data_IF_856349899282
#
_entry.id   IF_856349899282
#
_cell.length_a   1.000
_cell.length_b   1.000
_cell.length_c   1.000
_cell.angle_alpha   90.00
_cell.angle_beta   90.00
_cell.angle_gamma   90.00
#
_symmetry.space_group_name_H-M   'P 1'
#
loop_
_entity.id
_entity.type
_entity.pdbx_description
1 polymer ?
#
# COMPACT_ATOMS: atom_id res chain seq x y z
N UNK A 1 -58.26 -33.17 12.98
CA UNK A 1 -57.94 -32.04 13.27
C UNK A 1 -56.29 -31.80 13.84
N UNK A 2 -54.54 -31.82 12.49
CA UNK A 2 -53.98 -31.68 13.27
C UNK A 2 -53.56 -30.17 13.04
N UNK A 3 -53.23 -29.27 14.47
CA UNK A 3 -52.97 -27.55 14.47
C UNK A 3 -51.21 -27.72 14.29
N UNK A 4 -51.23 -26.95 12.94
CA UNK A 4 -49.43 -26.49 12.33
C UNK A 4 -48.92 -25.18 13.72
N UNK A 5 -48.18 -25.32 14.12
CA UNK A 5 -47.52 -23.97 14.66
C UNK A 5 -46.46 -23.68 13.60
N UNK A 6 -46.38 -22.38 13.16
CA UNK A 6 -45.29 -21.65 12.80
C UNK A 6 -44.80 -20.73 13.72
N UNK A 7 -43.49 -21.03 13.43
CA UNK A 7 -42.32 -20.80 14.08
C UNK A 7 -42.01 -19.26 13.39
N UNK A 8 -42.10 -18.34 13.92
CA UNK A 8 -41.39 -16.46 12.87
C UNK A 8 -39.80 -16.80 13.65
N UNK A 9 -38.71 -17.17 12.54
CA UNK A 9 -37.49 -16.75 12.82
C UNK A 9 -37.42 -15.22 12.90
N UNK A 10 -36.95 -14.42 13.75
CA UNK A 10 -36.45 -13.17 13.58
C UNK A 10 -35.27 -13.10 13.48
N UNK A 11 -34.31 -12.71 12.24
CA UNK A 11 -32.98 -12.33 11.66
C UNK A 11 -32.84 -11.17 12.29
N UNK A 12 -32.16 -10.53 13.04
CA UNK A 12 -30.88 -9.93 13.83
C UNK A 12 -29.99 -9.21 12.33
N UNK A 13 -30.27 -8.60 12.17
CA UNK A 13 -29.63 -7.89 11.03
C UNK A 13 -28.23 -7.35 11.76
N UNK A 14 -27.08 -7.73 11.92
CA UNK A 14 -25.88 -7.51 12.40
C UNK A 14 -25.41 -6.04 11.50
N UNK A 15 -25.58 -5.11 11.89
CA UNK A 15 -24.74 -3.75 11.43
C UNK A 15 -23.25 -4.17 10.94
N UNK A 16 -22.31 -4.67 10.06
CA UNK A 16 -20.88 -4.63 10.31
C UNK A 16 -20.54 -2.93 10.39
N UNK A 17 -19.99 -2.63 11.93
CA UNK A 17 -19.15 -1.27 11.87
C UNK A 17 -18.02 -1.12 10.55
N UNK A 18 -18.48 0.04 9.51
CA UNK A 18 -17.35 0.19 9.06
C UNK A 18 -16.39 0.94 8.99
N UNK A 19 -15.04 0.54 9.26
CA UNK A 19 -14.32 1.00 10.32
C UNK A 19 -13.55 1.93 9.16
N UNK A 20 -13.31 3.01 9.60
CA UNK A 20 -12.47 3.79 8.72
C UNK A 20 -11.22 3.36 8.12
N UNK A 21 -10.84 3.94 7.15
CA UNK A 21 -9.66 3.68 6.25
C UNK A 21 -8.83 4.09 7.45
N UNK A 22 -7.68 3.99 7.63
CA UNK A 22 -6.19 4.21 7.42
C UNK A 22 -5.04 4.53 6.67
N UNK A 23 -4.24 5.97 6.30
CA UNK A 23 -3.30 5.19 5.82
C UNK A 23 -1.69 6.08 6.38
N UNK A 24 -1.26 6.23 6.04
CA UNK A 24 0.07 6.52 6.23
C UNK A 24 0.24 8.05 5.62
N UNK A 25 0.91 8.81 6.11
CA UNK A 25 1.37 10.24 5.51
C UNK A 25 2.27 10.81 5.80
N UNK A 26 3.41 11.05 5.51
CA UNK A 26 4.44 12.18 5.70
C UNK A 26 4.19 13.75 5.18
N UNK A 27 5.00 14.34 5.32
CA UNK A 27 5.14 15.81 4.64
C UNK A 27 6.36 15.93 5.15
N UNK A 28 7.48 16.33 3.65
CA UNK A 28 8.77 16.52 3.88
C UNK A 28 9.13 18.08 2.62
N UNK A 29 9.01 19.01 3.61
CA UNK A 29 8.91 20.14 3.86
C UNK A 29 10.45 20.45 3.56
N UNK A 30 10.95 21.72 3.42
CA UNK A 30 12.78 22.36 3.29
C UNK A 30 12.58 23.10 4.50
N UNK A 31 12.07 23.85 5.40
CA UNK A 31 11.63 24.41 6.71
C UNK A 31 11.38 23.07 7.58
N UNK A 32 11.75 24.01 8.64
CA UNK A 32 12.03 23.28 10.00
C UNK A 32 10.55 22.36 10.23
N UNK A 33 9.29 22.89 9.51
CA UNK A 33 8.31 21.91 9.88
C UNK A 33 7.66 20.83 8.89
N UNK A 34 8.37 19.64 9.52
CA UNK A 34 7.86 18.46 8.17
C UNK A 34 6.78 17.21 9.83
N UNK A 35 5.99 16.39 9.13
CA UNK A 35 4.94 15.34 9.57
C UNK A 35 6.18 14.15 9.05
N UNK A 36 6.69 13.32 10.17
CA UNK A 36 7.26 12.38 10.13
C UNK A 36 6.18 11.24 9.55
N UNK A 37 6.88 10.17 9.20
CA UNK A 37 5.27 9.27 8.76
C UNK A 37 4.74 8.61 9.70
N UNK A 38 3.32 8.83 9.58
CA UNK A 38 2.54 8.97 10.48
C UNK A 38 1.14 8.41 10.41
N UNK A 39 0.61 7.52 10.89
CA UNK A 39 -0.61 6.80 10.35
C UNK A 39 -2.33 7.72 11.30
N UNK A 40 -2.92 7.95 9.77
CA UNK A 40 -3.80 8.69 9.92
C UNK A 40 -4.85 7.74 10.29
N UNK A 41 -6.19 8.43 10.49
CA UNK A 41 -7.75 7.40 10.01
C UNK A 41 -8.49 8.67 9.23
N UNK A 42 -8.92 8.17 7.93
CA UNK A 42 -9.48 8.51 7.36
C UNK A 42 -11.02 9.83 7.79
N UNK A 43 -10.77 10.71 7.52
CA UNK A 43 -12.14 11.80 8.36
C UNK A 43 -13.22 10.76 7.22
N UNK A 44 -14.22 11.63 8.22
CA UNK A 44 -15.82 11.01 7.56
C UNK A 44 -16.74 12.29 6.84
N UNK A 45 -15.98 13.51 6.94
CA UNK A 45 -15.89 14.15 6.19
C UNK A 45 -15.27 14.86 4.80
N UNK A 46 -15.67 15.51 3.66
CA UNK A 46 -14.90 15.85 3.20
C UNK A 46 -13.74 17.10 3.86
N UNK A 47 -12.94 17.80 3.65
CA UNK A 47 -12.03 18.92 4.25
C UNK A 47 -12.74 19.58 2.58
N UNK A 48 -12.63 21.39 3.26
CA UNK A 48 -13.08 21.89 2.30
C UNK A 48 -12.02 22.97 2.11
N UNK A 49 -11.38 23.48 0.47
CA UNK A 49 -10.58 24.46 0.41
C UNK A 49 -10.81 25.70 -0.75
N UNK A 50 -10.66 26.82 -0.50
CA UNK A 50 -11.35 27.55 -1.08
C UNK A 50 -12.59 27.56 -1.46
N UNK A 51 -13.51 26.95 -0.92
CA UNK A 51 -15.23 26.75 -1.63
C UNK A 51 -15.34 25.19 -2.15
N UNK A 52 -14.24 24.61 -2.27
CA UNK A 52 -14.37 23.24 -2.95
C UNK A 52 -14.16 22.18 -2.13
N UNK A 53 -14.64 21.14 -2.37
CA UNK A 53 -14.77 20.62 -1.61
C UNK A 53 -13.22 18.98 -2.53
N UNK A 54 -12.66 18.34 -0.85
CA UNK A 54 -11.78 17.34 -1.14
C UNK A 54 -12.02 15.98 -0.36
N UNK A 55 -12.67 15.23 -1.64
CA UNK A 55 -13.73 13.53 -1.30
C UNK A 55 -12.80 12.95 -0.20
N UNK A 56 -13.64 12.60 1.25
CA UNK A 56 -12.73 12.31 2.07
C UNK A 56 -12.20 10.70 1.76
N UNK A 57 -11.94 10.05 0.91
CA UNK A 57 -10.81 8.85 0.00
C UNK A 57 -10.14 9.63 -0.77
N UNK A 58 -9.75 10.69 -0.23
CA UNK A 58 -8.57 11.20 -1.22
C UNK A 58 -7.12 11.90 -0.62
N UNK A 59 -6.10 11.92 -1.39
CA UNK A 59 -4.46 12.36 -0.90
C UNK A 59 -4.68 13.62 0.03
N UNK A 60 -5.80 14.74 -0.33
CA UNK A 60 -6.32 15.62 0.94
C UNK A 60 -6.82 15.79 1.81
N UNK A 61 -7.95 14.87 1.92
CA UNK A 61 -8.47 14.38 2.86
C UNK A 61 -7.34 13.57 3.42
N UNK A 62 -6.57 12.90 3.51
CA UNK A 62 -5.76 12.58 3.93
C UNK A 62 -4.45 13.39 4.63
N UNK A 63 -4.08 14.82 4.01
CA UNK A 63 -2.93 15.58 4.05
C UNK A 63 -3.94 16.51 5.59
N UNK A 64 -5.08 16.78 5.55
CA UNK A 64 -6.09 17.31 6.03
C UNK A 64 -6.12 16.19 7.75
N UNK A 65 -6.74 14.91 7.80
CA UNK A 65 -6.35 14.69 8.55
C UNK A 65 -4.78 14.13 9.75
N UNK A 66 -3.65 14.66 8.58
CA UNK A 66 -2.37 14.46 9.21
C UNK A 66 -1.85 15.69 9.62
N UNK A 67 -2.24 16.44 9.41
CA UNK A 67 -1.47 17.87 9.54
C UNK A 67 -2.41 19.05 9.98
N UNK A 68 -4.08 18.95 9.81
CA UNK A 68 -5.11 19.98 10.35
C UNK A 68 -5.29 20.79 9.43
N UNK A 69 -6.70 20.88 9.24
CA UNK A 69 -7.34 21.95 7.97
C UNK A 69 -6.58 23.53 7.82
N UNK A 70 -6.31 24.05 9.22
CA UNK A 70 -5.64 24.96 9.29
C UNK A 70 -4.04 25.28 8.89
N UNK A 71 -3.47 23.96 8.90
CA UNK A 71 -2.49 24.26 7.93
C UNK A 71 -1.87 23.61 7.56
N UNK A 72 -2.39 23.79 6.31
CA UNK A 72 -2.34 23.71 4.83
C UNK A 72 -3.04 24.63 4.09
N UNK A 73 -3.22 25.12 2.99
CA UNK A 73 -3.71 25.76 1.82
C UNK A 73 -3.63 26.00 0.15
N UNK A 74 -4.73 25.72 -0.14
CA UNK A 74 -4.80 25.07 -1.69
C UNK A 74 -5.44 26.18 -2.06
N UNK A 75 -5.46 26.41 -3.42
CA UNK A 75 -6.66 27.54 -4.69
C UNK A 75 -7.23 26.73 -5.32
N UNK A 76 -8.39 27.27 -5.85
CA UNK A 76 -9.05 26.55 -6.77
C UNK A 76 -8.53 26.99 -7.93
N UNK A 77 -7.84 26.16 -8.99
CA UNK A 77 -7.39 26.28 -10.74
C UNK A 77 -8.29 25.81 -11.35
N UNK A 78 -8.99 27.08 -12.13
CA UNK A 78 -10.10 26.73 -13.04
C UNK A 78 -9.61 26.17 -14.23
N UNK A 79 -8.40 26.39 -14.88
CA UNK A 79 -7.62 25.68 -15.91
C UNK A 79 -7.27 24.46 -15.94
N UNK A 80 -7.23 23.44 -14.84
CA UNK A 80 -6.94 22.34 -14.24
C UNK A 80 -8.18 21.32 -13.38
N UNK A 81 -9.20 22.55 -13.83
CA UNK A 81 -10.31 22.15 -12.89
C UNK A 81 -10.03 20.92 -11.39
N UNK A 82 -9.21 21.81 -10.50
CA UNK A 82 -8.88 20.97 -8.92
C UNK A 82 -8.69 21.90 -8.04
N UNK A 83 -8.00 21.32 -7.08
CA UNK A 83 -7.62 22.26 -6.13
C UNK A 83 -5.65 22.11 -6.36
N UNK A 84 -5.20 23.21 -6.39
CA UNK A 84 -3.80 23.50 -6.39
C UNK A 84 -2.91 23.42 -4.80
N UNK A 85 -1.87 23.19 -4.16
CA UNK A 85 -1.73 22.89 -2.86
C UNK A 85 -0.51 24.12 -3.08
N UNK A 86 -0.84 25.05 -2.00
CA UNK A 86 0.10 26.24 -1.89
C UNK A 86 0.66 26.00 -0.98
N UNK A 87 0.61 25.67 0.15
CA UNK A 87 1.15 25.73 1.99
C UNK A 87 1.06 23.98 2.30
N UNK A 88 2.23 24.08 2.73
CA UNK A 88 1.90 23.27 4.40
C UNK A 88 2.77 23.83 5.52
N UNK A 89 1.82 23.92 7.01
CA UNK A 89 2.88 24.49 7.91
C UNK A 89 3.07 26.19 7.87
N UNK A 90 2.28 26.35 6.70
CA UNK A 90 3.18 28.05 5.98
C UNK A 90 4.33 27.98 5.19
N UNK A 91 5.29 26.69 4.56
CA UNK A 91 5.63 27.05 3.96
C UNK A 91 5.11 26.92 2.39
N UNK A 92 5.34 28.18 1.86
CA UNK A 92 4.22 27.67 0.73
C UNK A 92 5.31 27.74 -0.56
N UNK A 93 5.23 26.73 -1.58
CA UNK A 93 5.60 26.45 -2.89
C UNK A 93 4.85 26.32 -4.02
N UNK A 94 4.01 27.57 -4.33
CA UNK A 94 2.98 27.92 -4.97
C UNK A 94 3.53 27.22 -6.50
N UNK A 95 2.32 26.55 -7.54
CA UNK A 95 2.81 25.69 -8.47
C UNK A 95 3.46 27.17 -9.92
N UNK A 96 4.05 26.71 -10.56
CA UNK A 96 5.11 27.81 -11.14
C UNK A 96 5.93 28.14 -10.98
N UNK A 97 6.20 28.18 -9.48
CA UNK A 97 7.83 28.79 -8.69
C UNK A 97 9.30 27.30 -9.07
N UNK A 98 10.02 27.65 -8.63
CA UNK A 98 11.50 26.94 -8.93
C UNK A 98 11.17 25.46 -7.60
N UNK A 99 10.37 25.65 -6.92
CA UNK A 99 9.40 24.29 -5.74
C UNK A 99 8.22 24.09 -6.12
N UNK A 100 7.68 23.26 -6.08
CA UNK A 100 6.46 22.60 -5.60
C UNK A 100 5.92 21.56 -4.58
N UNK A 101 4.60 22.00 -4.40
CA UNK A 101 4.18 20.61 -3.55
C UNK A 101 3.94 18.87 -4.46
N UNK A 102 4.59 18.80 -4.62
CA UNK A 102 4.60 16.56 -5.03
C UNK A 102 3.62 15.89 -4.01
N UNK A 103 2.66 15.16 -5.00
CA UNK A 103 1.98 13.99 -4.18
C UNK A 103 2.34 12.55 -4.74
N UNK A 104 2.88 11.66 -3.69
CA UNK A 104 3.31 10.04 -4.07
C UNK A 104 2.02 9.54 -3.20
N UNK A 105 2.26 8.64 -4.19
CA UNK A 105 0.97 7.48 -3.28
C UNK A 105 2.16 6.01 -3.65
N UNK A 106 2.45 5.44 -2.68
CA UNK A 106 3.61 4.14 -2.31
C UNK A 106 4.76 4.51 -3.32
N UNK A 107 5.27 6.07 -3.52
CA UNK A 107 6.52 5.77 -4.06
C UNK A 107 6.04 6.67 -5.59
N UNK A 108 5.02 6.79 -5.95
CA UNK A 108 4.64 6.79 -7.33
C UNK A 108 3.53 8.08 -7.35
N UNK A 109 4.85 9.44 -8.33
CA UNK A 109 4.26 10.52 -8.22
C UNK A 109 2.59 10.20 -9.01
N UNK A 110 1.69 11.65 -8.18
CA UNK A 110 0.47 11.63 -8.58
C UNK A 110 0.11 12.02 -9.67
N UNK A 111 1.09 13.10 -10.17
CA UNK A 111 0.22 14.13 -11.36
C UNK A 111 -0.68 14.57 -11.63
N UNK A 112 -1.63 14.75 -10.51
CA UNK A 112 -2.83 15.12 -10.42
C UNK A 112 -3.26 15.85 -9.08
N UNK A 113 -3.76 17.09 -8.77
CA UNK A 113 -4.61 17.71 -8.05
C UNK A 113 -4.38 16.86 -6.76
N UNK A 114 -4.47 16.82 -5.31
CA UNK A 114 -4.42 16.23 -4.55
C UNK A 114 -5.53 15.68 -3.92
N UNK A 115 -6.85 16.42 -4.37
CA UNK A 115 -8.33 16.02 -4.13
C UNK A 115 -9.18 15.03 -5.00
N UNK A 116 -8.25 14.94 -6.19
CA UNK A 116 -8.38 13.83 -7.96
C UNK A 116 -7.82 12.51 -7.40
N UNK A 117 -6.77 12.64 -6.17
CA UNK A 117 -5.92 11.43 -6.03
C UNK A 117 -6.75 10.65 -5.23
N UNK A 118 -7.09 8.89 -5.49
CA UNK A 118 -7.81 8.51 -4.12
C UNK A 118 -6.91 7.54 -3.44
N UNK A 119 -7.03 7.79 -2.15
CA UNK A 119 -6.04 6.40 -1.61
C UNK A 119 -7.04 5.78 -0.65
N UNK A 120 -6.56 4.54 -0.23
CA UNK A 120 -7.52 3.25 0.15
C UNK A 120 -6.39 3.02 1.32
N UNK A 121 -7.05 2.01 2.30
CA UNK A 121 -6.50 1.44 3.42
C UNK A 121 -5.15 0.72 3.22
N UNK A 122 -4.19 1.02 4.25
CA UNK A 122 -2.75 0.78 3.79
C UNK A 122 -1.84 1.50 3.10
N UNK A 123 -2.70 2.40 2.52
CA UNK A 123 -1.28 3.50 1.55
C UNK A 123 -0.76 4.60 2.26
N UNK A 124 0.43 4.85 1.41
CA UNK A 124 1.63 6.02 1.80
C UNK A 124 1.26 7.03 1.46
N UNK A 125 0.62 8.49 1.61
CA UNK A 125 0.94 9.27 0.80
C UNK A 125 1.85 10.37 1.94
N UNK A 126 3.03 10.66 0.35
CA UNK A 126 3.89 11.66 0.99
C UNK A 126 3.30 12.96 0.40
N UNK A 127 4.15 14.37 0.68
CA UNK A 127 3.82 15.55 0.64
C UNK A 127 5.02 15.96 0.05
N UNK A 128 5.20 16.52 -1.04
CA UNK A 128 7.34 16.71 -0.86
C UNK A 128 7.12 17.78 -1.65
N UNK A 129 7.82 18.87 -0.86
CA UNK A 129 8.77 20.26 -1.54
C UNK A 129 9.66 19.52 -2.73
N UNK A 130 9.38 19.17 -3.83
CA UNK A 130 10.01 19.38 -4.67
C UNK A 130 10.74 20.04 -5.82
N UNK A 131 11.65 20.12 -6.22
CA UNK A 131 12.83 21.10 -7.34
C UNK A 131 11.31 20.84 -8.46
N UNK A 132 11.41 22.05 -9.17
CA UNK A 132 10.99 21.94 -10.56
C UNK A 132 12.09 21.44 -11.43
N UNK A 133 11.90 20.39 -12.64
CA UNK A 133 12.82 19.45 -13.25
C UNK A 133 13.32 20.73 -14.42
N UNK A 134 12.20 21.54 -14.70
CA UNK A 134 12.31 22.15 -15.45
C UNK A 134 13.31 23.66 -15.59
N UNK A 135 12.86 24.23 -14.45
CA UNK A 135 13.23 25.58 -13.74
C UNK A 135 14.03 25.32 -12.11
N UNK A 136 14.88 24.16 -11.97
CA UNK A 136 15.55 24.49 -10.54
C UNK A 136 15.92 25.52 -10.08
N UNK A 137 15.93 26.05 -8.26
CA UNK A 137 16.76 27.13 -7.66
C UNK A 137 18.39 26.68 -8.36
N UNK A 138 18.62 27.69 -9.29
CA UNK A 138 20.22 28.55 -9.15
C UNK A 138 20.62 29.23 -8.51
N UNK A 139 20.32 29.15 -7.42
CA UNK A 139 20.89 30.37 -6.24
C UNK A 139 21.30 29.61 -5.15
N UNK A 140 20.98 28.05 -4.97
CA UNK A 140 21.90 27.11 -4.45
C UNK A 140 20.63 26.84 -2.94
N UNK A 141 19.22 27.46 -3.35
CA UNK A 141 18.31 27.33 -2.08
C UNK A 141 18.24 25.81 -2.29
N UNK A 142 17.70 25.11 -1.12
CA UNK A 142 17.91 23.25 -1.03
C UNK A 142 16.18 23.34 -1.15
N UNK A 143 16.28 22.19 -2.22
CA UNK A 143 15.07 21.38 -2.58
C UNK A 143 15.45 19.83 -2.92
N UNK A 144 14.22 19.08 -3.19
CA UNK A 144 13.95 17.85 -2.62
C UNK A 144 13.96 17.29 -4.00
N UNK A 145 14.84 16.22 -4.49
CA UNK A 145 14.60 15.49 -5.57
C UNK A 145 13.18 14.30 -5.33
N UNK A 146 13.30 13.20 -6.17
CA UNK A 146 12.25 12.54 -5.99
C UNK A 146 12.02 11.25 -4.69
N UNK A 147 11.39 10.80 -3.90
CA UNK A 147 11.77 10.18 -2.84
C UNK A 147 12.10 8.77 -2.71
N UNK A 148 13.02 8.65 -2.28
CA UNK A 148 13.03 6.94 -1.43
C UNK A 148 11.91 5.89 -1.17
N UNK A 149 12.04 5.05 -1.14
CA UNK A 149 11.30 4.46 -0.40
C UNK A 149 12.09 2.83 0.68
N UNK A 150 11.76 3.20 1.90
CA UNK A 150 12.98 2.21 2.51
C UNK A 150 11.84 0.98 2.98
N UNK A 151 12.17 -0.25 2.87
CA UNK A 151 11.56 -1.34 3.40
C UNK A 151 12.52 -1.96 4.59
N UNK A 152 11.93 -2.42 5.79
CA UNK A 152 13.12 -3.38 6.57
C UNK A 152 12.04 -4.44 7.33
N UNK A 153 12.62 -4.91 8.16
CA UNK A 153 11.83 -6.04 8.73
C UNK A 153 11.09 -5.42 10.14
N UNK A 154 9.64 -5.64 10.36
CA UNK A 154 9.28 -4.81 11.71
C UNK A 154 10.11 -5.23 12.82
N UNK A 155 10.62 -6.82 12.93
CA UNK A 155 11.16 -7.34 13.89
C UNK A 155 12.80 -7.87 13.76
N UNK A 156 13.98 -7.95 14.57
CA UNK A 156 15.15 -8.44 13.99
C UNK A 156 16.03 -8.89 15.40
N UNK A 157 16.41 -9.65 15.73
CA UNK A 157 16.57 -10.63 16.98
C UNK A 157 18.25 -9.59 16.67
N UNK A 158 18.69 -9.64 18.17
CA UNK A 158 20.20 -8.62 18.46
C UNK A 158 21.29 -9.14 17.74
N UNK A 159 22.55 -8.21 17.70
CA UNK A 159 23.27 -8.59 16.65
C UNK A 159 23.34 -9.39 15.04
N UNK A 160 21.76 -10.17 14.93
CA UNK A 160 21.96 -10.49 13.59
C UNK A 160 21.97 -8.90 12.27
N UNK A 161 21.86 -9.36 11.22
CA UNK A 161 22.14 -8.81 10.24
C UNK A 161 20.79 -8.50 9.63
N UNK A 162 19.80 -7.26 9.96
CA UNK A 162 18.85 -7.04 9.49
C UNK A 162 18.98 -5.89 8.27
N UNK A 163 18.45 -7.33 6.96
CA UNK A 163 18.36 -7.02 5.78
C UNK A 163 17.08 -5.67 5.15
N UNK A 164 18.21 -4.77 4.45
CA UNK A 164 16.74 -3.64 4.51
C UNK A 164 16.90 -3.55 2.82
N UNK A 165 15.87 -2.84 2.23
CA UNK A 165 15.72 -2.50 0.43
C UNK A 165 15.79 -1.00 0.44
N UNK A 166 16.05 -0.50 -0.03
CA UNK A 166 15.54 0.84 -0.46
C UNK A 166 15.27 1.11 -2.27
N UNK A 167 14.63 1.47 -2.87
CA UNK A 167 13.83 1.51 -3.72
C UNK A 167 14.25 3.52 -3.80
N UNK A 168 14.02 3.86 -5.16
CA UNK A 168 13.67 5.46 -5.53
C UNK A 168 13.03 5.68 -6.50
N UNK A 169 11.91 6.15 -6.43
CA UNK A 169 11.29 6.96 -7.70
C UNK A 169 11.94 7.39 -8.99
N UNK A 170 11.23 7.41 -9.58
CA UNK A 170 11.81 7.95 -11.14
C UNK A 170 10.25 8.54 -12.27
N UNK A 171 10.49 9.47 -12.49
CA UNK A 171 9.24 9.83 -13.18
C UNK A 171 9.38 10.72 -14.26
N UNK A 172 9.21 9.93 -15.45
CA UNK A 172 9.13 10.60 -16.42
C UNK A 172 8.01 11.74 -16.93
N UNK A 173 8.29 12.98 -16.51
CA UNK A 173 6.71 13.92 -16.61
C UNK A 173 6.48 14.20 -18.24
N UNK A 174 7.28 13.89 -18.75
CA UNK A 174 6.64 13.71 -19.99
C UNK A 174 5.60 12.57 -20.26
N UNK A 175 5.53 11.99 -19.82
CA UNK A 175 4.46 10.41 -20.09
C UNK A 175 3.79 10.32 -18.56
N UNK A 176 4.39 11.16 -17.73
CA UNK A 176 3.74 10.52 -16.40
C UNK A 176 3.45 9.47 -15.45
N UNK A 177 4.92 9.04 -16.09
CA UNK A 177 5.09 7.24 -15.56
C UNK A 177 6.30 7.49 -14.44
N UNK A 178 6.09 7.08 -13.45
CA UNK A 178 6.47 6.80 -12.40
C UNK A 178 7.19 5.30 -12.22
N UNK A 179 8.31 5.36 -12.25
CA UNK A 179 9.26 3.41 -12.12
C UNK A 179 9.63 3.74 -10.89
N UNK A 180 9.70 2.63 -9.97
CA UNK A 180 10.36 2.05 -8.93
C UNK A 180 11.30 1.10 -9.32
N UNK A 181 12.61 1.82 -8.83
CA UNK A 181 13.91 1.73 -9.02
C UNK A 181 14.74 0.68 -7.59
N UNK A 182 15.70 0.08 -8.08
CA UNK A 182 16.26 -0.17 -6.90
C UNK A 182 17.58 0.86 -6.80
N UNK A 183 17.55 1.45 -5.80
CA UNK A 183 18.45 2.76 -5.31
C UNK A 183 20.00 2.27 -4.65
N UNK A 184 20.71 2.19 -5.74
CA UNK A 184 22.09 1.70 -5.86
C UNK A 184 22.44 3.00 -5.17
N UNK A 185 23.26 2.76 -4.04
CA UNK A 185 24.74 3.92 -3.33
C UNK A 185 23.79 4.21 -2.76
N UNK A 186 22.45 4.37 -1.83
CA UNK A 186 21.71 5.14 -0.64
C UNK A 186 22.73 4.63 0.85
N UNK A 187 22.84 5.16 1.18
CA UNK A 187 23.29 5.06 2.80
C UNK A 187 22.24 4.94 3.47
N UNK A 188 22.26 3.89 4.36
CA UNK A 188 21.33 3.32 4.95
C UNK A 188 21.97 3.27 6.31
N UNK A 189 21.44 4.03 7.74
CA UNK A 189 22.07 4.05 9.33
C UNK A 189 21.08 3.66 10.15
N UNK A 190 21.43 3.41 11.43
CA UNK A 190 20.55 3.23 12.37
C UNK A 190 21.12 2.84 13.71
N UNK A 191 20.81 3.49 14.76
CA UNK A 191 21.91 3.31 15.71
C UNK A 191 23.18 3.23 15.83
N UNK A 192 23.61 4.11 15.24
CA UNK A 192 25.40 4.96 15.08
C UNK A 192 25.52 3.98 14.21
N UNK A 193 25.08 2.56 13.39
CA UNK A 193 25.86 1.59 12.33
C UNK A 193 25.38 2.23 11.22
N UNK A 194 26.10 2.32 10.29
CA UNK A 194 25.63 2.70 8.70
C UNK A 194 26.37 1.27 7.20
N UNK A 195 25.57 1.43 6.40
CA UNK A 195 25.80 0.69 5.38
C UNK A 195 25.05 1.33 4.13
N UNK A 196 25.97 0.55 2.88
CA UNK A 196 25.36 1.28 1.64
C UNK A 196 25.31 0.33 0.85
N UNK A 197 24.00 0.62 -0.18
CA UNK A 197 23.24 -0.14 -0.56
C UNK A 197 24.27 -0.67 -1.91
N UNK A 198 23.73 -1.56 -2.44
CA UNK A 198 24.39 -2.13 -3.69
C UNK A 198 23.72 -2.23 -4.82
N UNK A 199 24.12 -3.16 -6.03
CA UNK A 199 23.08 -2.34 -7.71
C UNK A 199 21.57 -3.10 -7.38
N UNK A 200 21.46 -3.56 -6.55
CA UNK A 200 20.23 -4.36 -6.17
C UNK A 200 19.56 -3.57 -5.51
N UNK A 201 19.89 -2.34 -4.73
CA UNK A 201 18.97 -1.55 -3.59
C UNK A 201 19.09 -2.50 -2.43
N UNK A 202 20.06 -3.26 -1.86
CA UNK A 202 19.70 -3.65 -0.38
C UNK A 202 21.13 -3.67 0.02
N UNK A 203 21.15 -3.00 1.18
CA UNK A 203 21.96 -2.88 2.52
C UNK A 203 21.63 -3.86 3.77
N UNK A 204 22.87 -4.58 4.62
CA UNK A 204 22.57 -4.85 5.93
C UNK A 204 23.19 -4.39 7.15
N UNK A 205 22.82 -3.98 8.17
CA UNK A 205 22.86 -3.57 9.41
C UNK A 205 23.19 -4.10 10.25
N UNK A 206 24.10 -4.83 11.16
CA UNK A 206 23.87 -5.22 11.98
C UNK A 206 23.66 -4.42 13.64
N UNK A 207 22.44 -4.97 13.89
CA UNK A 207 21.96 -4.17 15.33
C UNK A 207 22.29 -5.00 16.70
N UNK A 208 22.47 -4.17 17.20
CA UNK A 208 23.10 -4.93 18.44
C UNK A 208 22.37 -4.67 19.57
N UNK A 209 22.03 -2.99 19.63
CA UNK A 209 21.00 -2.13 20.72
C UNK A 209 19.15 -2.87 20.65
N UNK A 210 18.81 -3.08 22.26
CA UNK A 210 17.42 -3.57 22.11
C UNK A 210 16.23 -2.74 21.97
N UNK A 211 15.05 -2.82 21.72
CA UNK A 211 14.12 -1.63 21.78
C UNK A 211 13.71 -1.06 20.12
N UNK A 212 13.11 -0.40 20.13
CA UNK A 212 12.37 0.16 19.11
C UNK A 212 13.62 0.90 18.29
N UNK A 213 14.01 1.14 16.74
CA UNK A 213 15.05 1.29 16.35
C UNK A 213 14.83 1.55 14.61
N UNK A 214 14.34 3.70 14.83
CA UNK A 214 14.53 3.87 13.55
C UNK A 214 15.79 3.44 12.45
N UNK A 215 15.18 2.83 11.39
CA UNK A 215 16.08 2.71 10.22
C UNK A 215 15.90 3.88 9.19
N UNK A 216 16.70 5.05 8.84
CA UNK A 216 16.65 5.46 7.72
C UNK A 216 17.97 5.38 6.55
N UNK A 217 17.29 6.06 5.72
CA UNK A 217 17.90 5.52 3.86
C UNK A 217 17.81 7.45 3.54
N UNK A 218 19.28 7.41 3.29
CA UNK A 218 19.07 9.00 2.36
C UNK A 218 20.33 8.68 1.19
N UNK A 219 20.31 9.69 0.40
CA UNK A 219 20.61 9.51 -1.06
C UNK A 219 21.02 10.58 -1.59
N UNK A 220 22.28 11.97 -1.67
CA UNK A 220 21.99 12.65 -2.33
C UNK A 220 21.11 13.92 -1.93
N UNK A 221 19.85 14.33 -3.19
CA UNK A 221 18.62 15.45 -2.70
C UNK A 221 17.68 14.66 -2.97
N UNK A 222 17.71 13.37 -2.49
CA UNK A 222 16.64 12.57 -2.96
C UNK A 222 15.50 12.71 -1.17
N UNK A 223 14.46 12.90 -0.73
CA UNK A 223 13.68 12.96 0.03
C UNK A 223 14.33 11.54 0.60
N UNK A 224 14.52 11.62 1.73
CA UNK A 224 15.04 10.32 2.62
C UNK A 224 13.72 9.79 3.28
N UNK A 225 13.77 8.27 3.37
CA UNK A 225 12.40 7.38 3.65
C UNK A 225 12.90 6.84 5.14
N UNK A 226 12.42 6.02 6.19
CA UNK A 226 12.33 5.61 7.36
C UNK A 226 11.68 4.53 8.07
N UNK A 227 12.26 3.63 8.62
CA UNK A 227 11.23 2.81 9.26
C UNK A 227 11.52 2.49 10.41
N UNK A 228 10.83 1.52 11.52
CA UNK A 228 11.14 1.35 12.50
C UNK A 228 10.85 -0.31 12.61
N UNK A 229 12.67 -0.56 13.20
CA UNK A 229 12.45 -2.20 13.27
C UNK A 229 12.48 -2.06 14.68
N UNK A 230 11.94 -3.27 15.43
CA UNK A 230 12.33 -3.56 16.97
C UNK A 230 13.28 -4.26 16.96
N UNK A 231 14.23 -4.21 17.63
CA UNK A 231 15.30 -5.24 18.10
C UNK A 231 15.03 -5.29 19.28
N UNK A 232 14.74 -7.15 19.29
CA UNK A 232 14.46 -7.54 20.40
C UNK A 232 14.50 -9.63 20.30
N UNK A 233 14.74 -10.19 21.50
CA UNK A 233 14.99 -11.65 21.20
C UNK A 233 13.46 -12.46 21.68
N UNK A 234 12.51 -11.64 22.01
CA UNK A 234 11.13 -11.69 22.40
C UNK A 234 11.12 -11.98 23.70
N UNK A 235 11.80 -11.76 24.46
CA UNK A 235 11.96 -12.45 26.44
C UNK A 235 12.59 -11.26 26.76
N UNK A 236 12.88 -9.69 25.96
CA UNK A 236 13.36 -9.02 26.71
C UNK A 236 12.70 -7.32 27.55
N UNK A 237 11.16 -7.35 27.76
CA UNK A 237 10.86 -6.52 27.84
C UNK A 237 10.74 -5.31 26.57
N UNK A 238 10.99 -5.67 25.72
CA UNK A 238 11.28 -4.46 24.39
C UNK A 238 10.21 -4.91 23.45
N UNK A 239 9.86 -3.49 23.11
CA UNK A 239 8.65 -3.88 21.89
C UNK A 239 7.51 -4.01 22.25
N UNK A 240 6.94 -4.35 23.20
CA UNK A 240 5.61 -5.42 23.74
C UNK A 240 6.05 -6.63 23.80
N UNK A 241 7.40 -7.17 24.16
CA UNK A 241 7.77 -8.57 24.99
C UNK A 241 7.62 -8.12 26.55
N UNK A 242 7.14 -9.54 27.29
CA UNK A 242 7.56 -9.59 28.60
C UNK A 242 8.57 -10.50 29.07
N UNK A 243 9.32 -9.98 30.07
CA UNK A 243 10.67 -10.47 30.27
C UNK A 243 10.76 -11.52 31.42
N UNK A 244 10.99 -12.93 31.23
CA UNK A 244 10.65 -13.91 32.35
C UNK A 244 10.96 -13.26 33.53
N UNK A 245 9.79 -13.49 34.69
CA UNK A 245 10.37 -13.43 36.18
C UNK A 245 10.37 -11.86 36.82
N UNK A 246 9.88 -11.16 35.71
CA UNK A 246 8.81 -9.54 36.22
C UNK A 246 7.67 -9.98 36.25
N UNK A 247 6.99 -9.16 37.43
CA UNK A 247 5.60 -9.10 37.59
C UNK A 247 5.16 -8.09 36.55
N UNK A 248 3.97 -8.51 35.31
CA UNK A 248 3.72 -8.05 34.46
C UNK A 248 3.85 -6.29 34.48
N UNK A 249 4.47 -5.49 33.54
CA UNK A 249 4.30 -4.08 33.75
C UNK A 249 2.44 -3.92 33.28
N UNK A 250 2.15 -3.40 34.51
CA UNK A 250 0.42 -2.80 34.27
C UNK A 250 0.19 -2.49 32.68
N UNK A 251 -0.19 -3.10 32.09
CA UNK A 251 -0.14 -2.55 30.35
C UNK A 251 -1.49 -2.37 30.18
N UNK A 252 -1.72 -1.23 29.84
CA UNK A 252 -3.06 -0.79 29.40
C UNK A 252 -3.81 -2.09 28.68
N UNK A 253 -5.27 -2.75 28.70
CA UNK A 253 -5.43 -3.63 28.57
C UNK A 253 -5.92 -3.90 27.14
N UNK A 254 -4.47 -4.95 25.97
CA UNK A 254 -4.25 -4.91 24.87
C UNK A 254 -5.70 -4.85 24.15
N UNK A 255 -6.67 -4.26 23.78
CA UNK A 255 -7.51 -4.71 23.13
C UNK A 255 -7.71 -5.46 22.18
N UNK A 256 -7.17 -6.66 22.19
CA UNK A 256 -6.86 -7.83 21.30
C UNK A 256 -8.77 -8.29 21.26
N UNK A 257 -9.38 -9.28 20.20
CA UNK A 257 -10.34 -9.62 19.91
C UNK A 257 -10.26 -11.20 20.79
N UNK A 258 -8.88 -11.51 20.32
CA UNK A 258 -8.73 -13.35 20.81
C UNK A 258 -7.97 -13.82 19.50
N UNK A 259 -8.57 -13.33 18.35
CA UNK A 259 -8.48 -13.79 16.95
C UNK A 259 -7.35 -13.23 15.91
N UNK A 260 -7.05 -12.05 15.97
CA UNK A 260 -6.71 -11.51 15.80
C UNK A 260 -4.85 -11.30 15.48
N UNK A 261 -4.06 -12.33 15.90
CA UNK A 261 -2.46 -12.38 16.09
C UNK A 261 -1.86 -11.31 16.71
N UNK A 262 -2.63 -10.55 17.63
CA UNK A 262 -2.14 -9.58 18.02
C UNK A 262 -1.70 -9.96 19.63
N UNK A 263 -0.77 -9.51 20.37
CA UNK A 263 -0.37 -9.66 21.92
C UNK A 263 -0.38 -10.91 22.49
N UNK A 264 -0.31 -11.85 21.20
CA UNK A 264 -0.15 -13.36 21.60
C UNK A 264 -0.77 -14.38 21.49
N UNK A 265 -2.56 -13.51 20.54
CA UNK A 265 -3.50 -14.65 20.81
C UNK A 265 -3.20 -15.02 19.45
N UNK A 266 -3.87 -16.64 19.30
CA UNK A 266 -3.80 -17.16 18.16
C UNK A 266 -4.56 -16.46 16.66
N UNK A 267 -3.62 -16.56 15.38
CA UNK A 267 -4.16 -15.73 14.34
C UNK A 267 -5.32 -16.83 13.82
N UNK A 268 -6.86 -16.21 13.75
CA UNK A 268 -7.58 -17.07 12.91
C UNK A 268 -8.48 -15.70 11.77
N UNK A 269 -7.45 -14.74 11.53
CA UNK A 269 -7.86 -14.12 10.60
C UNK A 269 -6.81 -13.86 9.59
N UNK A 270 -7.57 -14.39 8.09
CA UNK A 270 -6.89 -14.11 6.87
C UNK A 270 -6.74 -12.64 6.44
N UNK A 271 -5.43 -12.14 6.34
CA UNK A 271 -4.77 -11.20 5.42
C UNK A 271 -6.19 -10.72 4.22
N UNK A 272 -6.52 -9.97 3.88
CA UNK A 272 -6.77 -9.50 2.49
C UNK A 272 -6.26 -9.38 1.68
N UNK A 273 -6.64 -9.71 0.24
CA UNK A 273 -5.80 -9.13 -0.99
C UNK A 273 -6.51 -8.26 -2.35
N UNK A 274 -6.07 -8.08 -2.63
CA UNK A 274 -6.61 -6.92 -3.36
C UNK A 274 -6.14 -6.87 -5.33
N UNK A 275 -7.02 -6.75 -6.15
CA UNK A 275 -6.42 -6.87 -7.37
C UNK A 275 -7.13 -5.16 -8.31
N UNK A 276 -5.39 -4.46 -8.08
CA UNK A 276 -5.64 -3.00 -8.69
C UNK A 276 -5.29 -3.29 -10.34
N UNK A 277 -5.31 -4.03 -10.85
CA UNK A 277 -4.85 -3.74 -12.54
C UNK A 277 -5.79 -3.62 -13.07
N UNK A 278 -6.65 -4.16 -12.54
CA UNK A 278 -7.81 -4.27 -13.86
C UNK A 278 -9.54 -4.05 -12.80
N UNK A 279 -10.36 -3.39 -13.36
CA UNK A 279 -11.15 -2.36 -12.45
C UNK A 279 -12.48 -3.85 -13.16
N UNK A 280 -13.40 -4.24 -11.86
CA UNK A 280 -14.71 -4.72 -12.68
C UNK A 280 -15.27 -4.21 -13.74
N UNK A 281 -15.99 -4.99 -14.63
CA UNK A 281 -16.50 -5.20 -15.88
C UNK A 281 -15.59 -4.37 -16.78
N UNK A 282 -13.97 -4.43 -16.70
CA UNK A 282 -13.46 -3.56 -17.83
C UNK A 282 -13.09 -4.17 -18.99
N UNK A 283 -13.42 -3.18 -19.85
CA UNK A 283 -13.54 -3.64 -21.23
C UNK A 283 -11.60 -3.26 -22.22
N UNK A 284 -11.34 -4.44 -22.83
CA UNK A 284 -9.94 -4.04 -22.64
C UNK A 284 -10.39 -4.33 -24.47
N UNK A 285 -9.96 -3.46 -25.04
CA UNK A 285 -9.74 -3.41 -26.76
C UNK A 285 -9.20 -4.77 -27.12
N UNK A 286 -9.51 -5.12 -28.77
CA UNK A 286 -8.92 -6.11 -29.21
C UNK A 286 -7.52 -6.09 -29.15
N UNK A 287 -6.77 -7.20 -29.14
CA UNK A 287 -5.34 -7.68 -28.86
C UNK A 287 -4.33 -6.82 -27.64
N UNK A 288 -5.61 -5.93 -26.82
CA UNK A 288 -4.76 -5.39 -25.88
C UNK A 288 -5.43 -5.84 -24.46
N UNK A 289 -5.56 -6.99 -24.42
CA UNK A 289 -5.63 -7.74 -22.99
C UNK A 289 -4.56 -7.82 -22.28
N UNK A 290 -4.51 -7.65 -21.05
CA UNK A 290 -3.38 -7.46 -20.47
C UNK A 290 -2.90 -8.40 -19.89
N UNK A 291 -1.25 -8.38 -20.15
CA UNK A 291 -0.44 -9.02 -19.76
C UNK A 291 0.22 -9.12 -18.49
N UNK A 292 -0.11 -7.88 -17.90
CA UNK A 292 0.70 -7.82 -16.06
C UNK A 292 -0.31 -8.22 -15.54
N UNK A 293 -1.12 -8.33 -14.29
CA UNK A 293 -1.28 -8.73 -13.23
C UNK A 293 -1.25 -8.26 -12.33
N UNK A 294 -1.75 -7.13 -11.38
CA UNK A 294 -1.26 -6.91 -9.95
C UNK A 294 -2.06 -6.53 -8.84
N UNK A 295 -1.62 -6.62 -7.81
CA UNK A 295 -2.59 -6.31 -6.93
C UNK A 295 -1.79 -6.37 -5.46
N UNK A 296 -2.47 -6.26 -4.29
CA UNK A 296 -1.90 -5.70 -2.98
C UNK A 296 -2.08 -6.89 -2.04
N UNK A 297 -1.74 -7.00 -0.58
CA UNK A 297 -2.53 -7.28 0.24
C UNK A 297 -2.01 -6.59 1.69
N UNK A 298 -3.35 -6.58 2.76
CA UNK A 298 -3.43 -5.76 4.01
C UNK A 298 -1.95 -6.45 4.40
N UNK A 299 -1.50 -5.73 5.75
CA UNK A 299 -0.37 -5.84 6.40
C UNK A 299 -1.09 -6.81 7.73
N UNK A 300 -0.59 -8.05 7.53
CA UNK A 300 -1.05 -9.14 8.66
C UNK A 300 0.14 -9.53 9.97
N UNK A 301 -0.31 -9.53 11.03
CA UNK A 301 0.30 -9.63 12.15
C UNK A 301 1.26 -11.26 11.86
N UNK A 302 0.60 -12.10 11.69
CA UNK A 302 1.41 -13.50 11.15
C UNK A 302 2.02 -13.13 9.53
N UNK A 303 1.95 -12.31 9.23
CA UNK A 303 2.89 -11.97 7.96
C UNK A 303 2.14 -13.04 6.55
N UNK A 304 2.46 -12.84 5.55
CA UNK A 304 1.89 -12.87 4.20
C UNK A 304 2.83 -13.78 3.75
N UNK A 305 2.07 -15.06 3.53
CA UNK A 305 2.44 -16.79 3.29
C UNK A 305 3.05 -16.55 1.64
N UNK A 306 1.52 -16.52 1.14
CA UNK A 306 1.46 -16.58 -0.04
C UNK A 306 0.04 -15.86 -0.85
N UNK A 307 0.36 -15.57 -2.25
CA UNK A 307 -0.73 -15.05 -3.15
C UNK A 307 -0.74 -15.80 -4.08
N UNK A 308 -1.86 -16.50 -4.22
CA UNK A 308 -3.02 -17.01 -5.04
C UNK A 308 -3.39 -16.91 -5.56
N UNK A 309 -3.87 -16.80 -7.46
CA UNK A 309 -4.77 -16.20 -8.41
C UNK A 309 -5.32 -17.71 -9.15
N UNK A 310 -6.26 -17.57 -9.33
CA UNK A 310 -6.88 -18.38 -10.74
C UNK A 310 -7.78 -17.48 -11.69
N UNK A 311 -7.75 -17.88 -12.99
CA UNK A 311 -7.65 -17.30 -13.52
C UNK A 311 -8.32 -18.18 -14.86
N UNK A 312 -9.88 -17.77 -15.25
CA UNK A 312 -10.63 -18.55 -16.29
C UNK A 312 -11.01 -17.50 -17.35
N UNK A 313 -11.24 -18.19 -18.39
CA UNK A 313 -11.66 -17.74 -19.82
C UNK A 313 -12.97 -18.41 -20.41
N UNK A 314 -13.53 -17.56 -20.68
CA UNK A 314 -15.03 -17.76 -21.94
C UNK A 314 -14.72 -17.02 -22.69
N UNK A 315 -15.32 -17.92 -23.95
CA UNK A 315 -15.13 -17.38 -25.36
C UNK A 315 -16.17 -18.07 -26.05
N UNK A 316 -17.47 -17.45 -26.35
CA UNK A 316 -18.32 -18.50 -27.24
C UNK A 316 -18.87 -19.52 -26.82
N UNK A 317 -18.91 -19.66 -25.43
CA UNK A 317 -19.38 -21.38 -24.88
C UNK A 317 -17.97 -22.15 -24.61
N UNK A 318 -17.05 -21.61 -25.47
CA UNK A 318 -15.89 -22.53 -24.92
C UNK A 318 -15.13 -21.56 -23.41
N UNK A 319 -15.01 -22.33 -22.85
CA UNK A 319 -13.93 -21.93 -21.32
C UNK A 319 -12.67 -23.13 -21.24
N UNK A 320 -11.77 -22.25 -20.41
CA UNK A 320 -10.85 -22.40 -20.62
C UNK A 320 -10.15 -21.88 -18.99
N UNK A 321 -9.47 -22.85 -18.02
CA UNK A 321 -8.56 -21.75 -17.10
C UNK A 321 -6.64 -21.93 -17.72
N UNK A 322 -6.38 -20.85 -17.02
CA UNK A 322 -4.79 -20.92 -16.86
C UNK A 322 -3.88 -21.59 -15.60
N UNK A 323 -3.29 -22.21 -16.55
CA UNK A 323 -2.43 -23.21 -15.65
C UNK A 323 -1.14 -22.93 -15.75
N UNK A 324 -1.03 -22.35 -14.04
CA UNK A 324 0.36 -22.08 -13.79
C UNK A 324 2.04 -22.39 -14.20
N UNK A 325 1.78 -23.97 -14.16
CA UNK A 325 2.41 -24.91 -14.42
C UNK A 325 3.01 -24.86 -15.66
N UNK A 326 1.44 -24.85 -16.59
CA UNK A 326 1.95 -25.18 -18.24
C UNK A 326 2.45 -23.65 -18.48
N UNK A 327 1.56 -22.89 -18.12
CA UNK A 327 2.11 -21.02 -18.55
C UNK A 327 1.29 -20.92 -19.69
N UNK A 328 -0.43 -21.45 -19.75
CA UNK A 328 -0.93 -21.17 -20.82
C UNK A 328 -2.46 -21.95 -20.44
N UNK A 329 -3.52 -21.39 -21.42
CA UNK A 329 -4.99 -21.78 -21.13
C UNK A 329 -4.80 -23.97 -21.84
N UNK A 330 -5.65 -24.25 -20.75
CA UNK A 330 -5.70 -25.27 -20.89
C UNK A 330 -7.40 -25.47 -21.32
N UNK A 331 -8.42 -26.18 -21.64
CA UNK A 331 -9.55 -26.32 -22.21
C UNK A 331 -10.03 -26.72 -20.98
N UNK A 332 -11.40 -26.50 -20.48
CA UNK A 332 -12.03 -27.05 -19.33
C UNK A 332 -13.16 -27.75 -19.97
N UNK A 333 -13.56 -28.93 -19.13
CA UNK A 333 -14.66 -30.21 -19.45
C UNK A 333 -16.17 -29.16 -19.31
N UNK A 334 -16.43 -27.98 -17.95
CA UNK A 334 -17.27 -27.61 -17.37
C UNK A 334 -17.05 -26.26 -17.47
N UNK A 335 -17.56 -25.36 -17.85
CA UNK A 335 -17.90 -23.59 -17.48
C UNK A 335 -17.50 -23.33 -16.43
N UNK A 336 -17.60 -22.09 -15.53
CA UNK A 336 -17.17 -22.08 -14.02
C UNK A 336 -16.16 -21.41 -13.80
N UNK A 337 -15.79 -20.32 -13.14
CA UNK A 337 -14.38 -19.99 -12.45
C UNK A 337 -14.33 -20.24 -11.41
N UNK A 338 -15.30 -20.73 -10.19
CA UNK A 338 -15.02 -22.04 -9.48
C UNK A 338 -14.23 -23.20 -9.78
N UNK A 339 -14.45 -23.71 -11.25
CA UNK A 339 -14.10 -25.24 -11.56
C UNK A 339 -12.17 -24.81 -11.93
N UNK A 340 -12.00 -23.40 -11.94
CA UNK A 340 -10.29 -23.35 -12.81
C UNK A 340 -9.67 -23.32 -11.35
N UNK A 341 -8.15 -23.59 -11.50
CA UNK A 341 -6.85 -23.84 -10.57
C UNK A 341 -6.43 -23.15 -10.14
N UNK A 342 -6.42 -22.69 -8.82
CA UNK A 342 -5.30 -21.74 -8.03
C UNK A 342 -4.02 -22.12 -8.62
N UNK A 343 -2.88 -21.38 -8.19
CA UNK A 343 -1.60 -21.26 -8.45
C UNK A 343 -1.62 -20.25 -7.50
N UNK A 344 0.16 -20.08 -7.46
CA UNK A 344 1.29 -19.22 -6.60
C UNK A 344 1.35 -18.45 -7.52
N UNK A 345 1.86 -17.20 -7.18
CA UNK A 345 2.56 -16.00 -8.08
C UNK A 345 3.50 -15.61 -7.04
N UNK A 346 3.56 -16.16 -5.56
CA UNK A 346 4.58 -16.16 -4.46
C UNK A 346 4.13 -14.85 -3.44
N UNK A 347 4.92 -14.30 -2.64
CA UNK A 347 4.56 -14.36 -0.93
C UNK A 347 4.85 -12.64 -0.99
N UNK A 348 4.65 -11.67 -1.71
CA UNK A 348 4.61 -10.37 -1.61
C UNK A 348 3.64 -9.59 -1.42
N UNK A 349 3.52 -8.90 -0.26
CA UNK A 349 2.22 -8.27 -0.49
C UNK A 349 2.40 -7.19 -1.08
N UNK A 350 2.80 -6.28 -2.48
CA UNK A 350 2.71 -5.53 -3.59
C UNK A 350 3.22 -6.98 -4.61
N UNK A 351 2.10 -7.25 -4.89
CA UNK A 351 2.21 -8.34 -5.99
C UNK A 351 2.15 -7.94 -7.32
N UNK A 352 3.03 -8.66 -8.54
CA UNK A 352 2.30 -8.85 -9.70
C UNK A 352 3.12 -10.15 -10.29
N UNK A 353 1.73 -10.42 -11.22
CA UNK A 353 2.33 -11.80 -12.24
C UNK A 353 2.76 -11.27 -13.59
N UNK A 354 3.10 -11.91 -14.43
CA UNK A 354 3.48 -11.54 -16.19
C UNK A 354 2.82 -12.59 -16.88
N UNK A 355 2.00 -12.73 -17.38
CA UNK A 355 1.07 -13.55 -18.30
C UNK A 355 2.54 -13.76 -19.52
N UNK A 356 2.88 -15.44 -19.93
CA UNK A 356 3.48 -15.47 -20.99
C UNK A 356 3.22 -14.46 -22.25
N UNK A 357 1.70 -14.49 -22.30
CA UNK A 357 1.38 -13.51 -23.51
C UNK A 357 -0.15 -12.98 -22.96
N UNK A 358 0.03 -11.79 -23.56
CA UNK A 358 -1.28 -10.86 -23.24
C UNK A 358 -2.68 -11.86 -23.62
N UNK A 359 -3.69 -11.04 -22.51
CA UNK A 359 -5.12 -11.94 -22.84
C UNK A 359 -5.69 -11.64 -24.09
N UNK A 360 -6.06 -12.94 -24.94
CA UNK A 360 -6.63 -12.73 -26.27
C UNK A 360 -8.65 -12.50 -25.78
N UNK A 361 -9.28 -12.18 -26.33
CA UNK A 361 -10.61 -12.00 -26.66
C UNK A 361 -11.31 -12.79 -25.84
N UNK A 362 -12.31 -12.37 -24.68
CA UNK A 362 -13.51 -13.12 -24.20
C UNK A 362 -13.84 -12.56 -22.82
N UNK A 363 -14.45 -13.52 -21.63
CA UNK A 363 -15.02 -12.81 -20.62
C UNK A 363 -14.45 -13.40 -19.71
N UNK A 364 -13.48 -12.99 -18.65
CA UNK A 364 -12.74 -13.60 -17.62
C UNK A 364 -13.00 -13.61 -16.27
N UNK A 365 -12.60 -13.96 -15.36
CA UNK A 365 -12.46 -14.24 -14.37
C UNK A 365 -11.71 -14.43 -13.56
N UNK A 366 -10.91 -13.43 -13.08
CA UNK A 366 -9.68 -13.82 -11.64
C UNK A 366 -9.84 -13.58 -10.56
N UNK A 367 -10.16 -14.24 -9.58
CA UNK A 367 -9.92 -14.50 -8.21
C UNK A 367 -8.38 -14.71 -7.83
N UNK A 368 -8.35 -13.83 -6.55
CA UNK A 368 -7.42 -14.22 -5.74
C UNK A 368 -7.52 -14.34 -4.52
N UNK A 369 -6.45 -15.25 -4.02
CA UNK A 369 -6.72 -15.63 -2.66
C UNK A 369 -5.17 -15.35 -1.97
N UNK A 370 -4.87 -15.00 -0.29
CA UNK A 370 -4.06 -14.63 -0.03
C UNK A 370 -4.16 -15.91 1.33
N UNK A 371 -2.79 -15.88 1.77
CA UNK A 371 -2.96 -17.00 2.86
C UNK A 371 -1.35 -16.15 3.75
N UNK A 372 -2.14 -16.07 4.79
CA UNK A 372 -0.90 -15.71 5.96
C UNK A 372 -0.19 -16.63 6.43
N UNK A 373 0.74 -16.36 7.43
CA UNK A 373 1.85 -16.85 8.29
C UNK A 373 1.47 -17.96 8.74
N UNK A 374 0.32 -17.99 9.70
CA UNK A 374 -0.69 -18.71 10.70
C UNK A 374 -1.20 -19.94 9.66
N UNK A 375 -1.54 -19.78 8.78
CA UNK A 375 -2.10 -20.14 7.31
C UNK A 375 -3.50 -19.83 7.38
N UNK A 376 -4.17 -19.06 7.92
CA UNK A 376 -5.72 -18.47 7.13
C UNK A 376 -5.84 -18.65 5.77
N UNK A 377 -6.35 -18.46 5.38
CA UNK A 377 -6.29 -18.48 3.88
C UNK A 377 -7.94 -17.02 3.34
N UNK A 378 -7.83 -16.05 2.78
CA UNK A 378 -8.93 -15.30 2.38
C UNK A 378 -10.02 -15.93 1.15
N UNK A 379 -10.67 -17.51 2.07
CA UNK A 379 -11.60 -17.93 1.00
C UNK A 379 -12.69 -17.05 0.71
N UNK A 380 -13.36 -15.97 1.03
CA UNK A 380 -14.21 -15.69 0.84
C UNK A 380 -14.61 -14.15 -0.34
N UNK A 381 -14.59 -15.00 -1.60
CA UNK A 381 -14.44 -14.18 -2.71
C UNK A 381 -15.52 -13.22 -3.04
N UNK A 382 -14.61 -11.56 -2.67
CA UNK A 382 -15.57 -10.75 -2.61
C UNK A 382 -15.30 -9.79 -4.18
N UNK A 383 -16.52 -9.20 -4.96
CA UNK A 383 -16.53 -8.67 -6.10
C UNK A 383 -15.82 -7.22 -6.19
N UNK A 384 -15.21 -6.80 -7.08
CA UNK A 384 -14.00 -5.40 -6.83
C UNK A 384 -12.64 -5.70 -5.55
N UNK A 385 -12.62 -7.11 -5.09
CA UNK A 385 -11.63 -6.73 -4.30
C UNK A 385 -10.46 -8.00 -4.52
N UNK A 386 -11.01 -8.93 -4.11
CA UNK A 386 -10.26 -10.34 -4.48
C UNK A 386 -11.00 -11.24 -5.72
N UNK A 387 -11.84 -10.73 -6.80
CA UNK A 387 -12.84 -11.40 -7.44
C UNK A 387 -12.59 -9.85 -8.74
N UNK A 388 -12.52 -10.24 -9.85
CA UNK A 388 -12.66 -9.24 -10.81
C UNK A 388 -12.95 -9.81 -11.95
N UNK A 389 -13.96 -9.63 -13.14
CA UNK A 389 -14.75 -9.66 -14.02
C UNK A 389 -14.17 -8.90 -15.20
N UNK A 390 -13.68 -9.16 -16.17
CA UNK A 390 -13.36 -8.23 -17.39
C UNK A 390 -13.58 -9.36 -18.69
N UNK A 391 -13.33 -7.83 -20.00
CA UNK A 391 -13.54 -8.38 -20.83
C UNK A 391 -12.14 -7.99 -22.04
N UNK A 392 -11.61 -8.79 -22.96
CA UNK A 392 -11.40 -8.22 -23.80
C UNK A 392 -12.41 -8.99 -25.23
N UNK A 393 -12.22 -8.09 -25.90
CA UNK A 393 -13.00 -7.66 -26.99
C UNK A 393 -12.88 -8.07 -28.76
N UNK A 394 -13.63 -8.44 -28.92
CA UNK A 394 -13.37 -9.29 -30.85
C UNK A 394 -12.40 -8.65 -31.72
#
# INVERSE_FOLDING_TARGET
MKKILLATAVFAICASAAHAATVSVRVSAIGPASLPRTTVTMPSTSPQKDGHDCASTTAGAALDAGVGGPNWAAHWDSSFNELVLDSIYGEAHPFGSHLFWAVYINGKSALDGLCNVDVAQGDYAQFVALCDPYDPPTDGSPCYGEPLQLQAPATAAPGQNVGVTVTESQTDINTGVTTIVPSAGATVSAGGVQATTDGSGHAALTLSDRGPTTIAATKGTRVDDSAVTCVSDGSDGFCGSTKPGEPPAVTPPCVHNGDDGLCGSPDHKATYGFITSIREHQHFRKGHGPRELKGRTDPDPSGLKDVQVRLTRSDRGRCSLFSGTKLRFVRMKRCGARRGTWFSIGSKADWTYLLPKALGRGRYVLDLKTIDGAGNADAQLARTRNRVVFFVDA
#
